data_IF_915154962291
#
_entry.id   IF_915154962291
#
_cell.length_a   1.000
_cell.length_b   1.000
_cell.length_c   1.000
_cell.angle_alpha   90.00
_cell.angle_beta   90.00
_cell.angle_gamma   90.00
#
_symmetry.space_group_name_H-M   'P 1'
#
loop_
_entity.id
_entity.type
_entity.pdbx_description
1 polymer ?
#
# COMPACT_ATOMS: atom_id res chain seq x y z
N UNK A 1 -6.37 1.61 -2.02
CA UNK A 1 -5.42 0.63 -1.41
C UNK A 1 -5.73 0.25 0.32
N UNK A 2 -6.93 0.27 0.49
CA UNK A 2 -7.29 0.12 1.85
C UNK A 2 -7.59 -1.13 2.55
N UNK A 3 -7.52 -2.22 1.97
CA UNK A 3 -7.65 -3.58 2.27
C UNK A 3 -6.69 -4.51 2.43
N UNK A 4 -5.89 -4.64 1.26
CA UNK A 4 -4.78 -5.68 1.08
C UNK A 4 -3.23 -5.65 2.08
N UNK A 5 -3.08 -4.28 2.78
CA UNK A 5 -1.94 -4.23 3.80
C UNK A 5 -3.22 -4.36 4.93
N UNK A 6 -4.59 -3.92 5.18
CA UNK A 6 -5.01 -3.78 6.20
C UNK A 6 -5.13 -5.33 6.74
N UNK A 7 -5.52 -6.34 5.74
CA UNK A 7 -5.73 -7.81 6.47
C UNK A 7 -4.63 -8.22 7.33
N UNK A 8 -3.60 -7.64 7.00
CA UNK A 8 -2.43 -7.81 7.79
C UNK A 8 -2.00 -7.13 9.03
N UNK A 9 -2.13 -5.93 8.85
CA UNK A 9 -2.41 -4.79 9.93
C UNK A 9 -3.58 -4.95 11.17
N UNK A 10 -4.65 -5.89 10.46
CA UNK A 10 -5.75 -5.50 11.43
C UNK A 10 -6.00 -6.94 12.07
N UNK A 11 -5.31 -7.96 11.97
CA UNK A 11 -5.54 -9.23 12.38
C UNK A 11 -4.71 -8.97 13.60
N UNK A 12 -3.56 -7.75 14.32
CA UNK A 12 -3.62 -7.55 15.58
C UNK A 12 -4.14 -6.48 16.70
N UNK A 13 -5.45 -5.58 15.44
CA UNK A 13 -5.97 -4.76 16.51
C UNK A 13 -7.65 -5.22 17.10
N UNK A 14 -8.10 -4.97 18.43
CA UNK A 14 -8.75 -5.29 18.89
C UNK A 14 -9.79 -5.33 18.10
N UNK A 15 -11.33 -6.04 18.40
CA UNK A 15 -12.34 -6.23 17.65
C UNK A 15 -13.17 -5.18 17.53
N UNK A 16 -13.48 -4.52 18.41
CA UNK A 16 -13.78 -3.10 18.53
C UNK A 16 -13.29 -1.92 17.57
N UNK A 17 -12.09 -2.06 17.19
CA UNK A 17 -12.14 -1.32 16.19
C UNK A 17 -12.10 -1.52 14.77
N UNK A 18 -12.35 -2.60 14.52
CA UNK A 18 -12.65 -2.89 13.28
C UNK A 18 -13.99 -2.98 12.55
N UNK A 19 -14.75 -2.81 14.01
CA UNK A 19 -16.64 -2.28 14.07
C UNK A 19 -16.55 -0.68 13.33
N UNK A 20 -15.46 0.18 14.16
CA UNK A 20 -15.67 1.63 13.85
C UNK A 20 -15.11 1.64 13.06
N UNK A 21 -14.05 1.40 12.21
CA UNK A 21 -13.58 1.48 10.46
C UNK A 21 -14.87 0.94 10.02
N UNK A 22 -15.77 0.10 9.94
CA UNK A 22 -16.86 -0.02 9.30
C UNK A 22 -17.98 0.35 9.34
N UNK A 23 -18.16 1.05 10.52
CA UNK A 23 -18.84 1.76 10.51
C UNK A 23 -19.00 3.35 10.36
N UNK A 24 -17.88 4.26 10.09
CA UNK A 24 -17.42 5.18 9.27
C UNK A 24 -17.78 5.55 8.14
N UNK A 25 -18.18 3.96 7.45
CA UNK A 25 -18.69 3.98 6.09
C UNK A 25 -19.94 3.94 5.68
N UNK A 26 -20.69 3.90 6.38
CA UNK A 26 -22.71 4.16 6.49
C UNK A 26 -22.68 5.62 6.82
N UNK A 27 -23.14 6.57 5.77
CA UNK A 27 -24.50 7.92 6.14
C UNK A 27 -24.09 8.88 7.32
N UNK A 28 -23.48 10.19 7.14
CA UNK A 28 -24.09 11.25 7.98
C UNK A 28 -23.28 11.98 8.69
N UNK A 29 -22.17 11.10 9.32
CA UNK A 29 -21.49 11.04 10.65
C UNK A 29 -20.04 11.41 10.45
N UNK A 30 -19.31 11.38 9.43
CA UNK A 30 -18.07 11.18 8.84
C UNK A 30 -17.26 12.47 10.07
N UNK A 31 -17.74 13.70 9.56
CA UNK A 31 -16.93 14.49 10.12
C UNK A 31 -16.82 14.44 11.56
N UNK A 32 -18.01 14.24 12.13
CA UNK A 32 -17.76 13.86 13.56
C UNK A 32 -17.18 13.03 13.75
N UNK A 33 -16.90 11.85 13.36
CA UNK A 33 -15.68 11.04 13.38
C UNK A 33 -14.89 11.04 13.32
N UNK A 34 -14.19 12.02 12.27
CA UNK A 34 -12.63 12.65 11.79
C UNK A 34 -12.53 13.64 13.54
N UNK A 35 -13.04 14.51 13.66
CA UNK A 35 -13.10 15.59 14.70
C UNK A 35 -12.63 14.40 16.06
N UNK A 36 -13.68 13.55 16.00
CA UNK A 36 -13.68 12.68 17.27
C UNK A 36 -12.30 11.66 17.49
N UNK A 37 -11.50 11.20 16.29
CA UNK A 37 -9.92 11.11 16.32
C UNK A 37 -9.34 11.64 16.25
N UNK A 38 -9.23 13.14 15.68
CA UNK A 38 -8.28 13.94 16.29
C UNK A 38 -8.69 14.20 17.41
N UNK A 39 -9.18 14.42 18.16
CA UNK A 39 -9.22 15.21 19.54
C UNK A 39 -8.35 13.96 20.25
N UNK A 40 -9.01 12.87 19.78
CA UNK A 40 -7.96 11.24 20.95
C UNK A 40 -6.72 10.86 20.40
N UNK A 41 -6.01 11.50 19.26
CA UNK A 41 -4.51 11.70 18.59
C UNK A 41 -4.28 12.75 19.26
N UNK A 42 -4.52 13.76 19.66
CA UNK A 42 -4.02 14.92 20.07
C UNK A 42 -3.84 15.17 21.64
N UNK A 43 -4.86 14.27 22.25
CA UNK A 43 -4.69 13.94 23.88
C UNK A 43 -3.51 12.97 24.22
N UNK A 44 -3.44 13.31 25.53
CA UNK A 44 -2.47 11.58 26.07
C UNK A 44 -3.28 10.78 26.72
N UNK A 45 -4.48 10.22 26.34
CA UNK A 45 -4.68 8.94 26.35
C UNK A 45 -4.13 7.77 26.00
N UNK A 46 -4.49 6.84 26.50
CA UNK A 46 -3.73 5.38 26.05
C UNK A 46 -4.87 4.79 24.38
N UNK A 47 -5.55 5.73 24.61
CA UNK A 47 -6.39 5.50 22.82
C UNK A 47 -5.40 6.28 21.67
N UNK A 48 -4.91 7.34 22.35
CA UNK A 48 -3.98 7.87 21.20
C UNK A 48 -3.20 7.49 20.12
N UNK A 49 -2.66 6.62 20.28
CA UNK A 49 -1.31 5.75 19.32
C UNK A 49 -2.87 5.09 18.25
N UNK A 50 -3.52 4.40 19.07
CA UNK A 50 -4.93 4.17 17.71
C UNK A 50 -5.85 4.79 17.06
N UNK A 51 -5.90 5.82 17.57
CA UNK A 51 -6.68 6.52 16.95
C UNK A 51 -5.84 7.12 15.91
N UNK A 52 -4.50 7.60 16.02
CA UNK A 52 -3.16 7.57 14.81
C UNK A 52 -3.34 7.10 13.96
N UNK A 53 -3.30 5.52 14.13
CA UNK A 53 -3.44 4.77 12.87
C UNK A 53 -4.77 4.57 12.31
N UNK A 54 -5.80 5.14 13.40
CA UNK A 54 -7.62 4.88 12.29
C UNK A 54 -7.75 5.96 11.49
N UNK A 55 -6.92 7.38 11.71
CA UNK A 55 -6.67 8.82 11.15
C UNK A 55 -5.72 8.66 10.10
N UNK A 56 -4.91 7.86 9.64
CA UNK A 56 -4.13 7.68 9.02
C UNK A 56 -5.09 7.00 7.59
N UNK A 57 -6.10 5.75 8.36
CA UNK A 57 -6.66 5.61 7.39
C UNK A 57 -7.36 5.95 6.76
N UNK A 58 -8.43 7.06 7.45
CA UNK A 58 -9.51 7.57 7.30
C UNK A 58 -8.96 8.67 6.32
N UNK A 59 -7.66 9.50 6.31
CA UNK A 59 -6.79 10.77 5.48
C UNK A 59 -7.05 10.01 3.97
N UNK A 60 -6.60 8.55 4.16
CA UNK A 60 -5.95 8.50 3.19
C UNK A 60 -6.85 7.40 2.10
N UNK A 61 -8.26 7.05 2.52
CA UNK A 61 -9.32 6.95 2.29
C UNK A 61 -10.08 8.35 1.59
N UNK A 62 -10.09 9.76 2.30
CA UNK A 62 -10.13 10.44 1.62
C UNK A 62 -9.55 11.44 0.72
N UNK A 63 -8.93 10.44 0.70
CA UNK A 63 -7.41 11.18 -0.37
C UNK A 63 -6.97 12.38 0.31
N UNK A 64 -7.19 12.44 1.46
CA UNK A 64 -6.19 13.81 2.70
C UNK A 64 -4.86 13.35 2.54
N UNK A 65 -3.98 12.94 2.30
CA UNK A 65 -2.54 12.48 1.77
C UNK A 65 -1.39 13.27 2.89
N UNK A 66 -1.77 14.27 2.11
CA UNK A 66 -1.00 15.69 3.30
C UNK A 66 -1.14 15.27 4.87
N UNK A 67 -2.18 15.13 5.51
CA UNK A 67 -2.63 14.72 6.10
C UNK A 67 -2.37 13.33 7.01
N UNK A 68 -2.69 12.32 6.13
CA UNK A 68 -2.29 11.12 6.28
C UNK A 68 -0.51 11.12 6.63
N UNK A 69 0.52 11.90 6.15
CA UNK A 69 1.87 11.82 6.03
C UNK A 69 1.76 12.86 7.52
N UNK A 70 1.32 14.06 7.66
CA UNK A 70 1.30 14.48 9.26
C UNK A 70 1.52 13.71 10.38
N UNK A 71 -0.21 12.97 10.18
CA UNK A 71 0.14 12.17 11.38
C UNK A 71 1.63 10.48 11.36
N UNK A 72 1.08 10.19 9.89
CA UNK A 72 2.53 8.95 10.09
C UNK A 72 3.69 9.76 10.32
N UNK A 73 4.21 11.16 10.11
CA UNK A 73 5.37 11.65 11.01
C UNK A 73 5.76 11.58 12.46
N UNK A 74 4.84 11.94 13.21
CA UNK A 74 4.40 11.69 14.38
C UNK A 74 4.46 10.60 15.26
N UNK A 75 4.22 9.31 14.22
CA UNK A 75 4.05 7.84 14.34
C UNK A 75 5.24 7.41 14.36
N UNK A 76 6.22 7.60 14.07
CA UNK A 76 7.53 7.86 13.69
C UNK A 76 8.19 7.99 14.82
N UNK A 77 8.16 9.37 15.04
CA UNK A 77 8.59 9.88 16.19
C UNK A 77 8.59 8.39 17.51
N UNK A 78 7.08 8.40 17.63
CA UNK A 78 6.87 7.62 18.79
C UNK A 78 7.10 6.23 18.54
N UNK A 79 7.03 6.08 17.24
CA UNK A 79 7.55 4.71 17.38
C UNK A 79 8.79 4.18 16.28
N UNK A 80 10.12 4.93 16.66
CA UNK A 80 11.55 4.71 15.57
C UNK A 80 11.71 3.72 14.90
N UNK A 81 11.25 2.57 16.02
CA UNK A 81 11.45 0.95 15.35
C UNK A 81 10.24 0.48 14.66
N UNK A 82 9.66 1.35 15.03
CA UNK A 82 8.14 0.47 13.84
C UNK A 82 8.37 0.88 11.94
N UNK A 83 9.20 -0.49 11.84
CA UNK A 83 9.38 -0.01 10.02
C UNK A 83 8.07 -0.48 9.26
N UNK A 84 7.00 -1.10 9.78
CA UNK A 84 5.80 -0.49 8.64
C UNK A 84 5.37 0.87 8.87
N UNK A 85 5.34 1.94 9.77
CA UNK A 85 5.46 3.38 10.02
C UNK A 85 5.81 3.77 8.63
N UNK A 86 7.47 3.53 8.54
CA UNK A 86 7.85 4.17 7.26
C UNK A 86 7.39 3.28 6.01
N UNK A 87 7.11 2.20 5.77
CA UNK A 87 6.26 1.45 4.68
C UNK A 87 4.95 2.19 4.53
N UNK A 88 4.14 2.66 5.21
CA UNK A 88 2.86 3.27 4.83
C UNK A 88 3.32 4.49 4.73
N UNK A 89 4.30 5.19 5.72
CA UNK A 89 4.70 7.03 5.09
C UNK A 89 4.94 6.37 3.87
N UNK A 90 5.96 6.00 3.12
CA UNK A 90 6.22 6.25 1.81
C UNK A 90 4.81 5.45 0.97
N UNK A 91 4.51 4.56 1.64
CA UNK A 91 2.82 3.98 0.68
C UNK A 91 1.85 5.24 0.43
N UNK A 92 1.78 5.97 1.17
CA UNK A 92 1.06 7.68 1.47
C UNK A 92 1.74 8.47 0.49
N UNK A 93 2.93 8.77 0.39
CA UNK A 93 3.18 9.81 -0.42
C UNK A 93 3.38 9.48 -1.95
N UNK A 94 3.20 8.11 -2.18
CA UNK A 94 3.01 7.61 -3.95
C UNK A 94 1.70 7.51 -4.20
N UNK A 95 0.93 7.37 -3.38
CA UNK A 95 -0.80 7.82 -3.34
C UNK A 95 -1.20 8.76 -3.42
N UNK A 96 -0.42 9.87 -2.78
CA UNK A 96 -0.09 11.34 -3.26
C UNK A 96 0.18 11.85 -4.19
N UNK A 97 0.98 11.10 -5.30
CA UNK A 97 1.81 11.53 -6.55
C UNK A 97 3.26 11.71 -6.16
N UNK A 98 3.79 11.59 -4.85
CA UNK A 98 4.71 12.09 -4.62
C UNK A 98 5.83 10.53 -4.37
N UNK A 99 6.60 10.52 -5.81
CA UNK A 99 6.69 9.26 -6.25
C UNK A 99 8.48 8.96 -5.89
N UNK A 100 8.84 10.27 -5.97
CA UNK A 100 10.69 10.92 -5.73
C UNK A 100 10.58 10.31 -3.93
N UNK A 101 9.98 10.85 -3.21
CA UNK A 101 9.45 10.54 -1.96
C UNK A 101 9.75 9.80 -1.33
N UNK A 102 8.58 8.95 -2.18
CA UNK A 102 7.87 7.48 -1.69
C UNK A 102 9.47 6.67 -2.48
N UNK A 103 9.49 6.48 -3.49
CA UNK A 103 11.24 5.84 -3.83
C UNK A 103 12.39 6.02 -2.43
N UNK A 104 12.53 7.10 -2.20
CA UNK A 104 13.54 7.59 -1.17
C UNK A 104 13.36 6.77 -0.32
N UNK A 105 12.39 7.35 0.56
CA UNK A 105 12.10 6.56 1.74
C UNK A 105 12.32 4.75 1.78
N UNK A 106 11.76 4.02 0.84
CA UNK A 106 11.65 2.68 0.39
C UNK A 106 12.96 2.45 0.32
N UNK A 107 13.93 2.97 -0.56
CA UNK A 107 15.02 2.47 -0.36
C UNK A 107 15.99 2.25 0.34
N UNK A 108 15.91 3.38 1.30
CA UNK A 108 16.22 3.28 2.83
C UNK A 108 15.65 2.40 3.66
N UNK A 109 14.41 2.53 3.83
CA UNK A 109 13.52 1.69 4.55
C UNK A 109 14.04 -0.06 4.09
N UNK A 110 14.38 -0.66 2.99
CA UNK A 110 14.82 -1.67 2.50
C UNK A 110 16.15 -2.37 2.83
N UNK A 111 16.97 -1.24 2.87
CA UNK A 111 18.32 -1.51 3.14
C UNK A 111 18.46 -1.22 4.84
N UNK A 112 17.14 -0.57 5.07
CA UNK A 112 17.29 -1.36 6.93
C UNK A 112 16.57 -2.38 7.17
N UNK A 113 15.34 -2.76 6.12
CA UNK A 113 14.90 -4.24 6.50
C UNK A 113 15.81 -5.47 6.41
N UNK A 114 16.90 -5.12 5.69
CA UNK A 114 18.17 -6.13 4.82
C UNK A 114 19.06 -6.44 6.25
N UNK A 115 19.10 -5.43 7.00
CA UNK A 115 20.34 -5.17 7.99
C UNK A 115 19.03 -5.72 9.54
N UNK A 116 17.93 -5.87 9.22
CA UNK A 116 17.24 -6.11 10.47
C UNK A 116 17.09 -7.36 10.96
N UNK A 117 17.36 -7.95 12.25
CA UNK A 117 17.71 -9.35 12.34
C UNK A 117 16.15 -9.56 12.93
N UNK A 118 14.99 -8.59 13.06
CA UNK A 118 13.94 -8.72 14.04
C UNK A 118 12.77 -9.78 13.09
N UNK A 119 12.10 -10.66 13.20
CA UNK A 119 11.19 -11.51 12.89
C UNK A 119 10.38 -10.68 12.03
N UNK A 120 10.09 -10.81 10.63
CA UNK A 120 9.52 -10.45 9.54
C UNK A 120 8.49 -10.75 9.02
N UNK A 121 6.97 -10.26 8.96
CA UNK A 121 6.17 -10.69 8.37
C UNK A 121 6.30 -11.63 6.95
N UNK A 122 5.57 -12.77 6.66
CA UNK A 122 5.88 -13.76 5.24
C UNK A 122 5.70 -12.87 4.60
N UNK A 123 6.10 -12.69 3.42
CA UNK A 123 6.39 -11.76 1.99
C UNK A 123 6.67 -10.35 2.70
N UNK A 124 7.28 -9.88 3.34
CA UNK A 124 7.74 -8.48 4.07
C UNK A 124 8.58 -7.87 2.97
N UNK A 125 9.84 -8.59 2.93
CA UNK A 125 10.75 -8.07 1.46
C UNK A 125 9.41 -7.60 0.21
N UNK A 126 9.07 -8.77 -0.23
CA UNK A 126 8.30 -8.62 -1.14
C UNK A 126 7.29 -7.13 -1.64
N UNK A 127 6.75 -6.97 -0.02
CA UNK A 127 5.79 -5.59 -0.28
C UNK A 127 6.54 -4.49 -0.14
N UNK A 128 7.86 -4.43 0.36
CA UNK A 128 8.56 -3.17 -0.07
C UNK A 128 9.29 -3.10 -1.60
N UNK A 129 9.23 -4.28 -2.15
CA UNK A 129 9.97 -4.00 -3.42
C UNK A 129 8.89 -3.80 -4.16
N UNK A 130 7.43 -4.31 -3.67
CA UNK A 130 6.63 -3.79 -4.83
C UNK A 130 6.25 -2.54 -4.46
N UNK A 131 6.27 -1.78 -3.38
CA UNK A 131 6.18 -0.73 -3.65
C UNK A 131 7.14 0.69 -3.87
N UNK A 132 8.88 -0.53 -3.73
CA UNK A 132 9.49 0.66 -4.58
C UNK A 132 9.29 0.48 -6.24
N UNK A 133 9.45 -0.93 -6.67
CA UNK A 133 8.92 -1.04 -7.87
C UNK A 133 8.19 -0.02 -8.34
N UNK A 134 6.81 -0.01 -7.66
CA UNK A 134 5.76 1.37 -8.65
C UNK A 134 6.51 2.55 -8.15
N UNK A 135 6.82 2.85 -7.08
CA UNK A 135 6.98 3.95 -6.96
C UNK A 135 8.47 4.50 -8.09
N UNK A 136 9.36 3.76 -8.52
CA UNK A 136 10.33 3.68 -9.12
C UNK A 136 9.84 3.86 -10.58
N UNK A 137 8.38 2.85 -11.32
CA UNK A 137 7.81 3.02 -12.31
C UNK A 137 6.98 4.05 -12.51
N UNK A 138 6.27 5.25 -11.66
CA UNK A 138 6.04 6.20 -11.43
C UNK A 138 6.72 7.53 -12.00
N UNK A 139 8.34 7.17 -11.53
CA UNK A 139 9.09 8.08 -11.81
C UNK A 139 9.55 7.64 -13.32
N UNK A 140 9.56 6.63 -14.05
CA UNK A 140 9.45 6.47 -15.35
C UNK A 140 10.99 5.23 -15.88
N UNK A 141 12.07 5.52 -14.32
CA UNK A 141 13.20 4.54 -13.85
C UNK A 141 13.12 2.90 -14.25
N UNK A 142 13.91 2.43 -15.39
CA UNK A 142 14.41 1.28 -16.21
C UNK A 142 14.23 0.12 -15.04
N UNK A 143 15.16 0.68 -13.65
CA UNK A 143 15.37 -0.47 -12.82
C UNK A 143 14.05 -0.44 -11.77
N UNK A 144 12.87 0.15 -12.23
CA UNK A 144 11.39 -0.30 -11.52
C UNK A 144 11.42 -1.64 -11.91
N UNK A 145 12.01 -2.25 -12.98
CA UNK A 145 11.41 -3.87 -13.27
C UNK A 145 11.67 -5.05 -12.23
N UNK A 146 12.90 -4.43 -11.83
CA UNK A 146 13.83 -5.56 -11.09
C UNK A 146 13.23 -5.72 -10.00
N UNK A 147 13.04 -4.97 -9.08
CA UNK A 147 11.75 -4.32 -7.88
C UNK A 147 10.89 -5.27 -8.27
N UNK A 148 10.30 -5.15 -9.22
CA UNK A 148 8.64 -5.45 -9.81
C UNK A 148 8.56 -6.62 -9.44
N UNK A 149 10.04 -7.63 -10.40
CA UNK A 149 9.89 -9.34 -10.45
C UNK A 149 10.30 -9.78 -9.22
N UNK A 150 11.19 -9.14 -8.71
CA UNK A 150 11.35 -9.96 -6.81
C UNK A 150 10.08 -9.61 -6.19
N UNK A 151 9.16 -8.84 -6.30
CA UNK A 151 8.44 -8.99 -6.19
C UNK A 151 7.17 -9.99 -6.09
N UNK A 152 7.51 -10.92 -7.13
CA UNK A 152 6.43 -11.94 -7.68
C UNK A 152 7.09 -13.44 -7.23
N UNK A 153 8.22 -13.40 -6.38
CA UNK A 153 9.11 -14.49 -6.04
C UNK A 153 8.07 -15.22 -5.16
N UNK A 154 8.14 -16.48 -4.82
CA UNK A 154 7.39 -17.43 -4.14
C UNK A 154 7.08 -16.62 -2.90
N UNK A 155 8.04 -15.90 -1.81
CA UNK A 155 7.78 -15.63 -0.66
C UNK A 155 6.46 -14.56 -0.82
N UNK A 156 6.07 -13.91 -1.80
CA UNK A 156 5.21 -12.92 -2.21
C UNK A 156 3.94 -13.11 -1.59
N UNK A 157 2.95 -12.19 -1.00
CA UNK A 157 1.62 -12.54 -0.76
C UNK A 157 0.81 -12.60 -1.96
N UNK A 158 -0.07 -13.05 -2.59
CA UNK A 158 -0.35 -13.40 -3.61
C UNK A 158 -1.31 -11.98 -4.13
N UNK A 159 -2.12 -11.28 -3.52
CA UNK A 159 -2.24 -10.00 -3.76
C UNK A 159 -1.23 -9.10 -3.80
N UNK A 160 0.20 -8.71 -3.62
CA UNK A 160 1.21 -8.23 -3.62
C UNK A 160 1.62 -8.69 -5.42
N UNK A 161 1.85 -9.80 -5.01
CA UNK A 161 3.05 -10.41 -6.24
C UNK A 161 1.57 -10.12 -7.78
N UNK A 162 0.10 -10.18 -7.58
CA UNK A 162 -0.56 -10.05 -8.51
C UNK A 162 -0.62 -8.16 -8.90
N UNK A 163 -0.57 -7.35 -7.51
CA UNK A 163 -0.37 -6.22 -7.82
C UNK A 163 1.23 -5.74 -8.76
N UNK A 164 2.04 -6.00 -8.33
CA UNK A 164 3.33 -6.03 -9.02
C UNK A 164 2.84 -6.42 -10.47
N UNK A 165 2.77 -7.46 -10.47
CA UNK A 165 2.28 -8.18 -12.30
C UNK A 165 1.53 -7.24 -12.97
N UNK A 166 0.65 -6.30 -12.49
CA UNK A 166 0.34 -5.31 -12.81
C UNK A 166 0.73 -4.13 -13.59
N UNK A 167 1.79 -3.79 -12.35
CA UNK A 167 2.80 -2.49 -12.96
C UNK A 167 3.90 -3.17 -14.07
N UNK A 168 4.25 -4.23 -14.15
CA UNK A 168 4.91 -4.86 -15.02
C UNK A 168 4.05 -4.75 -16.12
N UNK A 169 2.64 -5.64 -16.43
CA UNK A 169 1.76 -5.46 -17.45
C UNK A 169 1.40 -4.19 -18.03
N UNK A 170 1.53 -3.07 -17.02
CA UNK A 170 2.17 -1.34 -17.68
C UNK A 170 3.54 -0.81 -17.90
N UNK A 171 4.41 -1.44 -17.64
CA UNK A 171 5.51 -0.97 -17.96
C UNK A 171 5.73 -1.80 -19.34
N UNK A 172 5.29 -2.71 -19.86
CA UNK A 172 5.86 -3.36 -21.17
C UNK A 172 4.41 -3.08 -21.94
N UNK A 173 3.05 -2.54 -21.78
CA UNK A 173 2.37 -1.62 -22.32
C UNK A 173 2.81 -0.35 -22.96
N UNK A 174 3.92 0.31 -22.00
CA UNK A 174 4.36 1.36 -21.99
C UNK A 174 5.32 0.96 -23.47
N UNK A 175 6.09 0.30 -23.46
CA UNK A 175 6.81 0.29 -24.08
C UNK A 175 6.31 -0.61 -25.26
N UNK A 176 5.10 -0.93 -25.98
CA UNK A 176 4.75 -1.56 -26.98
C UNK A 176 4.53 -3.11 -27.34
N UNK A 177 5.47 -3.68 -25.75
CA UNK A 177 4.92 -4.98 -25.89
C UNK A 177 3.93 -5.46 -25.40
N UNK A 178 3.20 -5.82 -26.39
CA UNK A 178 1.51 -5.94 -26.22
C UNK A 178 1.49 -7.79 -25.66
N UNK A 179 2.39 -8.45 -26.03
CA UNK A 179 2.29 -9.63 -25.90
C UNK A 179 2.39 -9.74 -24.54
N UNK A 180 3.90 -9.44 -23.94
CA UNK A 180 4.23 -9.23 -22.70
C UNK A 180 2.95 -8.60 -21.57
N UNK A 181 2.38 -7.29 -22.02
CA UNK A 181 1.43 -6.56 -21.61
C UNK A 181 0.41 -7.64 -20.68
N UNK A 182 -0.35 -8.53 -21.98
CA UNK A 182 -1.38 -9.23 -21.78
C UNK A 182 -0.91 -10.46 -20.74
N UNK A 183 -0.12 -11.17 -21.07
CA UNK A 183 0.70 -12.32 -20.31
C UNK A 183 0.56 -12.33 -18.74
N UNK A 184 1.16 -10.50 -18.71
CA UNK A 184 1.38 -10.66 -17.39
C UNK A 184 -0.16 -10.10 -16.53
N UNK A 185 -1.09 -9.24 -17.08
CA UNK A 185 -2.01 -8.91 -16.50
C UNK A 185 -3.28 -10.01 -16.51
N UNK A 186 -2.98 -11.31 -17.11
CA UNK A 186 -3.79 -12.86 -17.27
C UNK A 186 -3.22 -13.38 -15.60
N UNK A 187 -1.77 -13.53 -15.33
CA UNK A 187 -1.15 -13.58 -14.14
C UNK A 187 -1.76 -12.85 -13.02
N UNK A 188 -1.69 -11.86 -13.58
CA UNK A 188 -2.00 -10.54 -12.17
C UNK A 188 -3.20 -11.14 -11.95
N UNK A 189 -4.49 -11.07 -12.88
CA UNK A 189 -5.83 -11.31 -12.46
C UNK A 189 -6.48 -12.94 -11.43
N UNK A 190 -5.38 -13.82 -12.24
CA UNK A 190 -5.05 -14.97 -10.99
C UNK A 190 -5.24 -14.74 -9.40
N UNK A 191 -3.54 -14.42 -9.47
CA UNK A 191 -3.26 -14.01 -8.71
C UNK A 191 -3.96 -12.60 -7.28
N UNK A 192 -4.94 -11.87 -8.11
CA UNK A 192 -5.36 -10.75 -7.57
C UNK A 192 -6.79 -11.43 -6.93
N UNK A 193 -7.16 -12.78 -7.56
CA UNK A 193 -8.40 -13.38 -7.55
C UNK A 193 -8.24 -14.19 -6.08
N UNK A 194 -6.82 -14.85 -6.23
CA UNK A 194 -6.32 -15.52 -5.20
C UNK A 194 -6.48 -14.58 -3.78
N UNK A 195 -5.69 -13.82 -4.03
CA UNK A 195 -5.83 -12.22 -2.97
C UNK A 195 -6.78 -11.68 -2.70
N UNK A 196 -8.00 -12.08 -2.96
CA UNK A 196 -9.51 -11.66 -2.88
C UNK A 196 -9.05 -9.99 -2.68
N UNK A 197 -8.47 -9.45 -3.88
CA UNK A 197 -8.18 -8.23 -4.09
C UNK A 197 -8.65 -7.34 -5.35
N UNK A 198 -10.22 -7.10 -5.40
CA UNK A 198 -11.51 -6.48 -6.80
C UNK A 198 -10.36 -5.44 -7.04
N UNK A 199 -9.82 -4.64 -6.53
CA UNK A 199 -9.10 -3.45 -7.02
C UNK A 199 -8.25 -3.87 -7.93
N UNK A 200 -7.63 -4.67 -7.61
CA UNK A 200 -6.61 -5.42 -8.64
C UNK A 200 -6.93 -6.40 -9.42
N UNK A 201 -7.97 -6.88 -9.17
CA UNK A 201 -8.32 -7.41 -10.49
C UNK A 201 -9.31 -7.12 -11.47
N UNK A 202 -9.87 -5.55 -11.30
CA UNK A 202 -10.63 -4.33 -12.02
C UNK A 202 -9.51 -3.99 -13.06
N UNK A 203 -8.02 -3.84 -12.67
CA UNK A 203 -7.14 -2.96 -13.02
C UNK A 203 -6.43 -4.24 -14.33
N UNK A 204 -5.91 -5.66 -13.80
CA UNK A 204 -5.85 -6.08 -14.74
C UNK A 204 -6.77 -6.25 -16.05
N UNK A 205 -7.78 -6.69 -15.70
CA UNK A 205 -9.35 -6.77 -16.73
C UNK A 205 -8.98 -5.03 -17.54
N UNK A 206 -8.48 -4.15 -17.03
CA UNK A 206 -8.46 -2.64 -17.73
C UNK A 206 -7.59 -2.72 -18.91
N UNK A 207 -6.53 -3.58 -18.52
CA UNK A 207 -4.94 -3.73 -19.24
C UNK A 207 -5.64 -4.99 -20.67
N UNK A 208 -6.13 -6.02 -20.18
CA UNK A 208 -6.75 -6.97 -20.91
C UNK A 208 -7.60 -6.63 -21.81
N UNK A 209 -8.80 -5.74 -21.54
CA UNK A 209 -9.91 -4.86 -22.53
C UNK A 209 -8.96 -4.16 -23.62
N UNK A 210 -8.21 -2.77 -22.79
CA UNK A 210 -7.66 -2.18 -23.92
C UNK A 210 -7.11 -2.88 -24.82
N UNK A 211 -6.29 -3.93 -25.26
CA UNK A 211 -5.60 -4.79 -25.82
C UNK A 211 -6.57 -5.23 -26.45
N UNK A 212 -8.13 -5.84 -26.72
CA UNK A 212 -8.81 -6.25 -27.65
C UNK A 212 -9.22 -5.09 -28.55
N UNK A 213 -9.34 -4.18 -27.93
CA UNK A 213 -10.01 -3.02 -28.62
C UNK A 213 -11.55 -2.61 -28.61
N UNK A 214 -11.95 -2.78 -26.85
CA UNK A 214 -13.58 -2.35 -26.75
C UNK A 214 -13.40 -1.71 -25.77
#
# INVERSE_FOLDING_TARGET
>A
LVVGTYRYLVSSLPVGMRMLAYVAGFGGGKDRGIDLLERAAAGASEARTDAMYALVLVYNRERRYGDALNVLRQLRELHPRNRLVVLEEASTALRGGRAADADAKLTQGLAALTRDVRPKAPGEEQLWRYKRGAARAALGRADAIDDLRAATEPAAQPWVAGRARVEIARLAARRGDRLAALAEARQAEALCRQGNDPICMADARRILRNANGR
#
